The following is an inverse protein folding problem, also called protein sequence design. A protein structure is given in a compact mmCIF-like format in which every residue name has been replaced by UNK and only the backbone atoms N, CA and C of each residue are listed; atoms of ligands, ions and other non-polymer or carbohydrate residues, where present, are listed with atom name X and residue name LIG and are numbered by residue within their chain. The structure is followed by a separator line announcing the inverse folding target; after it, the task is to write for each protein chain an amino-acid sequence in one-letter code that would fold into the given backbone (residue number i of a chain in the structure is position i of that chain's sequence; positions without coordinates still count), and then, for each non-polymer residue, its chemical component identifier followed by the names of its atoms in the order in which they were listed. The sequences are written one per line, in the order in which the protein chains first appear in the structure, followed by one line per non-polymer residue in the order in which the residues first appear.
data_IF_844142774789
#
_entry.id   IF_844142774789
#
_cell.length_a   1.000
_cell.length_b   1.000
_cell.length_c   1.000
_cell.angle_alpha   90.00
_cell.angle_beta   90.00
_cell.angle_gamma   90.00
#
_symmetry.space_group_name_H-M   'P 1'
#
loop_
_entity.id
_entity.type
_entity.pdbx_description
1 polymer ?
#
# COMPACT_ATOMS: atom_id res chain seq x y z
N UNK A 1 17.91 7.90 5.72
CA UNK A 1 16.66 8.72 5.02
C UNK A 1 15.45 8.31 5.12
N UNK A 2 15.43 6.66 3.98
CA UNK A 2 14.15 5.68 4.16
C UNK A 2 13.40 6.16 6.08
N UNK A 3 14.03 5.91 6.92
CA UNK A 3 13.35 6.08 8.08
C UNK A 3 12.63 7.43 9.04
N UNK A 4 13.51 8.36 8.48
CA UNK A 4 12.87 9.50 8.69
C UNK A 4 11.71 10.06 7.86
N UNK A 5 11.67 9.65 6.43
CA UNK A 5 10.60 9.98 5.59
C UNK A 5 9.21 8.90 5.73
N UNK A 6 9.48 7.61 6.54
CA UNK A 6 8.27 6.82 6.51
C UNK A 6 7.98 7.19 7.98
N UNK A 7 8.91 7.70 9.01
CA UNK A 7 7.96 8.44 10.35
C UNK A 7 7.37 9.14 10.01
N UNK A 8 7.84 10.61 9.40
CA UNK A 8 6.77 12.04 8.83
C UNK A 8 5.88 11.64 8.40
N UNK A 9 6.00 10.68 7.34
CA UNK A 9 4.14 10.19 6.51
C UNK A 9 3.52 9.70 7.32
N UNK A 10 3.85 8.64 8.57
CA UNK A 10 3.11 8.02 9.66
C UNK A 10 2.82 8.77 10.07
N UNK A 11 3.29 10.34 10.83
CA UNK A 11 2.48 11.45 11.67
C UNK A 11 1.72 12.00 10.47
N UNK A 12 1.84 12.75 9.54
CA UNK A 12 0.98 13.25 8.55
C UNK A 12 -0.53 12.28 8.37
N UNK A 13 -0.39 11.05 8.35
CA UNK A 13 -1.58 9.98 8.18
C UNK A 13 -2.58 10.35 9.28
N UNK A 14 -1.80 10.26 10.32
CA UNK A 14 -2.49 10.57 11.92
C UNK A 14 -3.63 11.79 11.76
N UNK A 15 -3.44 12.93 10.73
CA UNK A 15 -3.96 14.11 10.65
C UNK A 15 -5.74 13.53 10.35
N UNK A 16 -6.69 14.46 10.76
CA UNK A 16 -7.86 14.25 10.48
C UNK A 16 -8.23 14.99 8.91
N UNK A 17 -7.11 15.65 8.53
CA UNK A 17 -7.19 15.94 6.80
C UNK A 17 -7.18 15.24 5.93
N UNK A 18 -6.03 14.87 6.14
CA UNK A 18 -5.85 13.49 5.60
C UNK A 18 -6.42 12.11 5.28
N UNK A 19 -6.89 11.82 6.63
CA UNK A 19 -7.79 11.38 6.83
C UNK A 19 -8.90 11.34 5.70
N UNK A 20 -9.87 12.95 5.87
CA UNK A 20 -10.96 12.97 5.03
C UNK A 20 -10.07 13.06 3.61
N UNK A 21 -9.15 13.35 3.11
CA UNK A 21 -8.65 13.58 2.01
C UNK A 21 -9.16 12.38 1.26
N UNK A 22 -8.34 11.06 1.89
CA UNK A 22 -8.19 10.14 1.70
C UNK A 22 -9.06 9.01 1.88
N UNK A 23 -10.31 8.83 2.20
CA UNK A 23 -11.34 8.79 2.61
C UNK A 23 -12.49 9.37 1.12
N UNK A 24 -11.96 10.82 1.08
CA UNK A 24 -13.09 10.91 -0.49
C UNK A 24 -12.97 9.92 -1.77
N UNK A 25 -11.53 9.51 -1.64
CA UNK A 25 -10.97 8.45 -2.65
C UNK A 25 -11.39 7.05 -2.66
N UNK A 26 -12.66 6.80 -1.22
CA UNK A 26 -12.57 5.91 -1.07
C UNK A 26 -11.56 4.91 -0.54
N UNK A 27 -10.41 5.93 0.16
CA UNK A 27 -9.18 4.73 0.39
C UNK A 27 -9.07 5.25 1.99
N UNK A 28 -8.42 4.04 2.86
CA UNK A 28 -8.30 4.33 4.18
C UNK A 28 -6.54 4.16 4.45
N UNK A 29 -5.86 5.54 5.54
CA UNK A 29 -5.11 5.59 5.74
C UNK A 29 -4.19 3.76 6.78
N UNK A 30 -2.99 3.78 5.87
CA UNK A 30 -2.60 2.17 6.31
C UNK A 30 -1.38 2.46 7.30
N UNK A 31 -0.39 3.31 7.10
CA UNK A 31 1.27 3.85 7.88
C UNK A 31 2.00 2.56 7.53
N UNK A 32 2.40 2.29 8.54
CA UNK A 32 3.23 0.88 8.81
C UNK A 32 5.04 1.33 8.66
N UNK A 33 5.68 0.32 8.36
CA UNK A 33 7.12 0.32 8.18
C UNK A 33 7.37 -0.08 7.35
N UNK A 34 8.50 0.48 6.62
CA UNK A 34 9.30 0.01 5.44
C UNK A 34 9.42 -1.63 4.99
N UNK A 35 9.49 -2.32 5.65
CA UNK A 35 9.46 -4.06 5.67
C UNK A 35 8.37 -4.54 5.60
N UNK A 36 7.09 -3.69 6.18
CA UNK A 36 5.60 -4.55 5.72
C UNK A 36 5.33 -3.70 4.57
N UNK A 37 5.69 -3.12 4.01
CA UNK A 37 5.32 -2.68 2.76
C UNK A 37 5.76 -3.36 1.84
N UNK A 38 7.25 -3.67 2.25
CA UNK A 38 8.10 -4.91 1.32
C UNK A 38 7.43 -6.48 1.29
N UNK A 39 6.89 -6.70 2.88
CA UNK A 39 6.48 -7.92 2.71
C UNK A 39 4.86 -8.09 1.55
N UNK A 40 3.84 -7.08 1.74
CA UNK A 40 2.81 -6.86 0.97
C UNK A 40 2.83 -6.71 -0.39
N UNK A 41 3.83 -6.12 -0.73
CA UNK A 41 4.19 -6.42 -2.49
C UNK A 41 4.98 -8.07 -2.39
N UNK A 42 5.77 -8.35 -1.97
CA UNK A 42 6.04 -9.69 -2.11
C UNK A 42 4.64 -11.02 -2.38
N UNK A 43 3.97 -10.44 -0.86
CA UNK A 43 2.67 -11.47 -1.31
C UNK A 43 2.02 -10.89 -2.50
N UNK A 44 1.55 -9.95 -2.72
CA UNK A 44 0.64 -9.24 -3.77
C UNK A 44 1.42 -10.27 -4.73
N UNK A 45 2.24 -9.64 -5.53
CA UNK A 45 2.91 -10.55 -6.85
C UNK A 45 2.84 -12.24 -6.61
N UNK A 46 3.03 -12.69 -5.72
CA UNK A 46 2.71 -14.14 -5.64
C UNK A 46 1.42 -14.39 -5.94
N UNK A 47 0.51 -13.82 -4.85
CA UNK A 47 -0.69 -14.16 -5.13
C UNK A 47 -1.45 -13.77 -6.59
N UNK A 48 -1.26 -12.75 -6.92
CA UNK A 48 -1.56 -12.04 -8.47
C UNK A 48 -0.88 -12.70 -9.57
N UNK A 49 0.05 -13.41 -9.15
CA UNK A 49 0.56 -13.86 -10.56
C UNK A 49 -0.05 -15.34 -10.73
N UNK A 50 -0.42 -15.97 -9.27
CA UNK A 50 -1.43 -17.28 -9.52
C UNK A 50 -2.78 -17.25 -9.86
N UNK A 51 -3.11 -15.67 -10.08
CA UNK A 51 -4.52 -15.54 -10.44
C UNK A 51 -4.46 -15.27 -11.79
N UNK A 52 -3.51 -14.68 -12.42
CA UNK A 52 -3.20 -14.72 -13.98
C UNK A 52 -3.08 -15.50 -15.02
N UNK A 53 -2.14 -16.40 -14.09
CA UNK A 53 -2.08 -18.00 -14.67
C UNK A 53 -2.90 -18.88 -15.15
N UNK A 54 -4.07 -18.77 -13.86
CA UNK A 54 -5.09 -19.48 -13.62
C UNK A 54 -6.41 -19.27 -14.11
N UNK A 55 -6.02 -18.13 -14.73
CA UNK A 55 -7.42 -17.04 -15.52
C UNK A 55 -7.07 -17.11 -17.24
N UNK A 56 -6.19 -17.65 -17.23
CA UNK A 56 -5.29 -17.51 -18.78
C UNK A 56 -5.29 -15.98 -19.33
N UNK A 57 -5.43 -14.92 -18.35
CA UNK A 57 -4.92 -13.75 -18.69
C UNK A 57 -3.85 -13.00 -19.17
N UNK A 58 -3.92 -12.69 -20.62
CA UNK A 58 -2.81 -12.11 -21.32
C UNK A 58 -3.05 -10.48 -21.62
N UNK A 59 -1.68 -9.53 -21.13
CA UNK A 59 -1.79 -7.99 -21.56
C UNK A 59 -1.65 -7.67 -22.78
N UNK A 60 -2.51 -7.33 -23.36
CA UNK A 60 -1.79 -7.34 -25.21
C UNK A 60 -1.05 -5.85 -24.95
#
# INVERSE_FOLDING_TARGET
MVARLNREVNEALKSKEVEKILASDGLEPAGGSPEELGAIIKNEIGRWSQVVKRAGVKVE
#
